data_IF_077655006461
#
_entry.id   IF_077655006461
#
_cell.length_a   1.000
_cell.length_b   1.000
_cell.length_c   1.000
_cell.angle_alpha   90.00
_cell.angle_beta   90.00
_cell.angle_gamma   90.00
#
_symmetry.space_group_name_H-M   'P 1'
#
loop_
_entity.id
_entity.type
_entity.pdbx_description
1 polymer ?
#
# COMPACT_ATOMS: atom_id res chain seq x y z
N UNK A 1 7.09 15.74 -5.99
CA UNK A 1 6.45 16.69 -4.55
C UNK A 1 5.17 16.28 -4.41
N UNK A 2 4.89 16.05 -2.67
CA UNK A 2 4.05 15.73 -2.27
C UNK A 2 3.31 17.01 -2.06
N UNK A 3 1.49 17.00 -2.63
CA UNK A 3 0.38 17.75 -2.49
C UNK A 3 -0.09 17.44 -1.48
N UNK A 4 0.09 18.16 -0.18
CA UNK A 4 -1.08 17.36 1.17
C UNK A 4 -2.74 17.94 0.69
N UNK A 5 -2.70 18.81 0.15
CA UNK A 5 -4.20 19.56 0.03
C UNK A 5 -4.87 18.63 -1.26
N UNK A 6 -4.41 18.07 -1.47
CA UNK A 6 -4.98 16.79 -2.90
C UNK A 6 -4.92 15.41 -2.41
N UNK A 7 -3.65 14.87 -1.53
CA UNK A 7 -3.30 13.83 -1.47
C UNK A 7 -2.41 13.29 -2.47
N UNK A 8 -2.23 13.78 -3.47
CA UNK A 8 -1.74 13.44 -4.30
C UNK A 8 0.23 13.31 -4.50
N UNK A 9 0.73 12.61 -5.01
CA UNK A 9 2.26 13.01 -5.33
C UNK A 9 2.19 13.06 -6.86
N UNK A 10 3.24 14.26 -7.18
CA UNK A 10 3.36 14.65 -8.59
C UNK A 10 5.00 14.43 -8.91
N UNK A 11 5.34 13.81 -9.79
CA UNK A 11 6.73 14.02 -10.38
C UNK A 11 6.51 14.30 -11.80
N UNK A 12 7.86 15.28 -12.11
CA UNK A 12 8.01 15.77 -13.44
C UNK A 12 9.21 15.24 -14.14
N UNK A 13 9.67 14.66 -15.08
CA UNK A 13 10.52 14.13 -15.60
C UNK A 13 10.94 14.45 -16.74
N UNK A 14 12.15 14.80 -17.07
CA UNK A 14 12.25 15.49 -18.45
C UNK A 14 12.42 16.84 -18.93
N UNK A 15 12.48 17.16 -20.61
CA UNK A 15 12.82 18.55 -20.33
C UNK A 15 11.55 19.43 -20.63
N UNK A 16 11.28 20.68 -21.21
CA UNK A 16 9.40 21.13 -21.20
C UNK A 16 9.21 20.17 -22.43
N UNK A 17 7.94 20.54 -22.58
CA UNK A 17 7.06 20.05 -21.51
C UNK A 17 7.68 18.53 -20.67
N UNK A 18 6.88 18.24 -19.70
CA UNK A 18 7.90 17.09 -19.07
C UNK A 18 6.62 15.98 -18.88
N UNK A 19 7.49 14.88 -18.73
CA UNK A 19 6.38 13.70 -18.59
C UNK A 19 5.79 13.95 -17.35
N UNK A 20 4.44 13.45 -17.15
CA UNK A 20 3.98 13.64 -15.25
C UNK A 20 3.46 12.56 -15.10
N UNK A 21 4.13 12.04 -13.80
CA UNK A 21 3.47 10.94 -13.25
C UNK A 21 2.64 11.26 -11.42
N UNK A 22 1.30 10.84 -11.67
CA UNK A 22 0.66 11.63 -10.57
C UNK A 22 0.12 10.01 -9.90
N UNK A 23 0.46 9.90 -8.47
CA UNK A 23 0.07 9.24 -8.03
C UNK A 23 -0.22 9.20 -6.59
N UNK A 24 -1.58 8.49 -5.85
CA UNK A 24 -2.29 9.04 -5.18
C UNK A 24 -3.23 7.53 -4.39
N UNK A 25 -3.37 7.14 -2.92
CA UNK A 25 -4.62 6.45 -2.13
C UNK A 25 -5.52 7.11 -2.53
N UNK A 26 -6.79 6.66 -3.27
CA UNK A 26 -8.14 7.32 -3.54
C UNK A 26 -8.63 7.26 -1.58
N UNK A 27 -9.26 8.50 -1.39
CA UNK A 27 -9.56 8.49 0.20
C UNK A 27 -10.70 7.68 0.15
N UNK A 28 -11.87 7.36 -0.64
CA UNK A 28 -12.88 6.85 -0.66
C UNK A 28 -12.76 5.31 -0.74
N UNK A 29 -11.87 4.49 -1.65
CA UNK A 29 -11.50 3.21 -2.13
C UNK A 29 -10.31 2.87 -1.74
N UNK A 30 -10.09 1.52 -1.51
CA UNK A 30 -9.17 0.97 -1.15
C UNK A 30 -8.30 0.94 -2.17
N UNK A 31 -7.99 1.51 -2.88
CA UNK A 31 -7.25 1.40 -4.10
C UNK A 31 -5.77 2.79 -4.26
N UNK A 32 -4.92 2.24 -4.68
CA UNK A 32 -3.80 2.92 -5.29
C UNK A 32 -3.73 3.37 -6.74
N UNK A 33 -3.68 4.29 -7.09
CA UNK A 33 -3.77 4.60 -8.27
C UNK A 33 -2.54 5.45 -8.66
N UNK A 34 -2.11 5.28 -10.42
CA UNK A 34 -0.69 5.86 -10.97
C UNK A 34 -1.15 6.10 -12.52
N UNK A 35 -0.73 7.59 -12.84
CA UNK A 35 -1.07 7.96 -13.76
C UNK A 35 0.10 8.55 -14.35
N UNK A 36 0.32 8.44 -16.09
CA UNK A 36 1.14 9.17 -16.67
C UNK A 36 0.61 9.73 -17.50
N UNK A 37 1.21 10.87 -17.84
CA UNK A 37 0.82 11.52 -18.96
C UNK A 37 2.11 12.14 -19.55
N UNK A 38 2.13 11.82 -20.92
CA UNK A 38 3.82 12.28 -21.53
C UNK A 38 3.57 13.07 -23.01
N UNK A 39 3.97 14.02 -23.06
CA UNK A 39 4.10 14.83 -25.04
C UNK A 39 4.64 14.11 -25.73
N UNK A 40 5.25 12.72 -25.57
CA UNK A 40 5.73 12.26 -26.38
C UNK A 40 5.08 10.57 -26.06
N UNK A 41 4.91 9.76 -26.75
CA UNK A 41 5.02 8.38 -26.84
C UNK A 41 6.44 7.45 -26.03
N UNK A 42 5.73 7.03 -24.78
CA UNK A 42 6.67 6.24 -23.98
C UNK A 42 6.50 4.57 -23.89
N UNK A 43 7.19 3.98 -24.08
CA UNK A 43 7.13 2.20 -23.18
C UNK A 43 6.99 2.68 -21.63
N UNK A 44 6.36 1.82 -21.14
CA UNK A 44 5.88 1.84 -19.38
C UNK A 44 6.27 0.32 -19.31
N UNK A 45 7.38 -0.02 -18.32
CA UNK A 45 7.56 -1.25 -17.41
C UNK A 45 7.52 -0.79 -16.27
N UNK A 46 6.46 -1.93 -15.43
CA UNK A 46 5.68 -2.12 -14.26
C UNK A 46 6.47 -3.79 -13.38
N UNK A 47 7.54 -3.27 -12.70
CA UNK A 47 7.59 -4.45 -11.63
C UNK A 47 7.61 -3.87 -10.35
N UNK A 48 7.07 -5.79 -9.96
CA UNK A 48 6.64 -6.16 -8.44
C UNK A 48 7.94 -6.60 -8.27
N UNK A 49 8.63 -6.02 -6.79
CA UNK A 49 9.57 -6.75 -6.25
C UNK A 49 8.49 -7.37 -4.93
N UNK A 50 9.22 -8.75 -4.96
CA UNK A 50 8.68 -9.44 -3.55
C UNK A 50 9.68 -9.09 -2.23
N UNK A 51 8.70 -8.39 -1.35
CA UNK A 51 9.39 -7.90 -0.18
C UNK A 51 10.48 -9.81 0.48
N UNK A 52 9.86 -10.37 0.55
CA UNK A 52 10.23 -11.41 1.30
C UNK A 52 9.93 -13.04 0.10
N UNK A 53 10.66 -13.05 -0.33
CA UNK A 53 10.60 -13.92 -1.45
C UNK A 53 10.54 -15.29 -1.22
N UNK A 54 11.50 -15.87 0.01
CA UNK A 54 11.46 -17.26 0.38
C UNK A 54 11.50 -16.62 1.80
N UNK A 55 10.49 -18.03 2.54
CA UNK A 55 10.59 -18.06 4.27
C UNK A 55 11.30 -18.25 5.27
N UNK A 56 11.56 -17.30 5.68
CA UNK A 56 12.47 -17.59 6.99
C UNK A 56 11.78 -16.78 8.35
N UNK A 57 13.01 -17.29 9.51
CA UNK A 57 12.46 -17.81 10.59
C UNK A 57 13.24 -15.91 11.67
N UNK A 58 12.51 -15.41 12.15
CA UNK A 58 13.26 -14.35 12.93
C UNK A 58 13.04 -14.64 14.27
N UNK A 59 14.27 -14.36 15.17
CA UNK A 59 14.14 -14.07 16.80
C UNK A 59 14.31 -12.83 16.76
N UNK A 60 13.05 -12.06 17.46
CA UNK A 60 13.30 -10.41 17.97
C UNK A 60 14.09 -10.52 18.66
N UNK A 61 14.97 -9.61 19.37
CA UNK A 61 16.18 -9.15 20.23
C UNK A 61 15.60 -9.19 21.79
N UNK A 62 14.37 -8.76 21.98
CA UNK A 62 13.34 -8.89 23.13
C UNK A 62 12.24 -9.77 23.28
N UNK A 63 12.73 -10.85 22.52
CA UNK A 63 11.73 -11.84 22.37
C UNK A 63 12.24 -13.40 22.36
N UNK A 64 12.38 -14.88 23.41
CA UNK A 64 13.19 -16.13 23.72
C UNK A 64 12.42 -16.75 22.45
N UNK A 65 11.13 -16.44 21.70
CA UNK A 65 10.84 -17.62 20.59
C UNK A 65 10.81 -16.87 19.28
N UNK A 66 11.64 -17.64 18.40
CA UNK A 66 11.86 -17.29 16.73
C UNK A 66 10.23 -17.38 16.37
N UNK A 67 9.50 -16.26 15.17
CA UNK A 67 8.61 -16.14 14.65
C UNK A 67 8.67 -17.15 13.27
N UNK A 68 8.14 -17.72 12.60
CA UNK A 68 8.04 -17.75 10.70
C UNK A 68 7.53 -17.26 10.16
N UNK A 69 8.35 -16.63 8.73
CA UNK A 69 7.85 -15.55 8.83
C UNK A 69 7.28 -16.33 6.64
N UNK A 70 6.22 -16.01 6.57
CA UNK A 70 6.06 -17.05 4.92
C UNK A 70 6.24 -16.18 4.04
N UNK A 71 6.96 -16.89 3.05
CA UNK A 71 7.26 -16.04 1.63
C UNK A 71 5.87 -15.46 1.09
N UNK A 72 6.35 -13.93 0.51
CA UNK A 72 5.30 -13.07 -0.39
C UNK A 72 5.40 -14.35 -1.80
N UNK A 73 4.27 -14.12 -2.49
CA UNK A 73 4.28 -14.26 -4.09
C UNK A 73 3.45 -13.92 -5.12
N UNK A 74 3.45 -13.96 -6.61
CA UNK A 74 2.97 -13.51 -7.54
C UNK A 74 1.75 -14.04 -7.64
N UNK A 75 0.70 -13.23 -7.75
CA UNK A 75 -1.01 -13.77 -8.24
C UNK A 75 -0.72 -13.86 -9.86
N UNK A 76 -0.74 -14.76 -10.56
CA UNK A 76 -1.13 -15.40 -11.71
C UNK A 76 -2.54 -15.71 -12.51
N UNK A 77 -2.78 -15.39 -13.65
CA UNK A 77 -3.53 -15.80 -14.47
C UNK A 77 -3.25 -16.01 -15.95
N UNK A 78 -4.40 -16.35 -17.21
CA UNK A 78 -3.88 -16.86 -18.20
C UNK A 78 -3.14 -15.97 -19.69
N UNK A 79 -2.98 -14.94 -18.64
CA UNK A 79 -2.84 -13.70 -19.12
C UNK A 79 -1.34 -12.81 -18.20
N UNK A 80 -0.48 -13.79 -17.61
CA UNK A 80 0.45 -13.20 -16.71
C UNK A 80 0.28 -12.69 -15.26
N UNK A 81 1.52 -12.30 -14.68
CA UNK A 81 1.60 -11.85 -13.38
C UNK A 81 0.20 -10.68 -12.95
N UNK A 82 -0.42 -10.47 -12.08
CA UNK A 82 -1.88 -9.45 -12.28
C UNK A 82 -1.35 -8.77 -10.65
N UNK A 83 -0.92 -9.43 -9.93
CA UNK A 83 -0.47 -9.02 -8.57
C UNK A 83 0.99 -9.78 -7.86
N UNK A 84 0.77 -9.69 -6.27
CA UNK A 84 1.29 -9.95 -5.39
C UNK A 84 0.71 -10.53 -4.15
N UNK A 85 0.70 -11.13 -3.41
CA UNK A 85 -0.09 -11.41 -2.22
C UNK A 85 1.17 -12.36 -1.47
N UNK A 86 0.46 -12.40 0.13
CA UNK A 86 0.95 -12.83 1.19
C UNK A 86 0.01 -13.52 2.03
N UNK A 87 0.41 -14.55 2.39
CA UNK A 87 -0.50 -15.66 3.18
C UNK A 87 0.29 -15.83 4.47
N UNK A 88 -0.50 -15.77 5.41
CA UNK A 88 -0.15 -16.42 6.87
C UNK A 88 -0.74 -17.90 6.77
N UNK A 89 0.46 -18.74 6.91
CA UNK A 89 -0.34 -20.11 6.07
C UNK A 89 -0.78 -20.56 7.87
N UNK A 90 0.14 -20.51 9.14
CA UNK A 90 -0.03 -20.40 9.97
C UNK A 90 0.58 -19.51 10.85
N UNK A 91 0.36 -19.59 12.62
CA UNK A 91 0.41 -18.78 13.31
C UNK A 91 0.36 -19.28 14.73
N UNK A 92 1.22 -19.19 15.33
CA UNK A 92 1.31 -19.77 16.94
C UNK A 92 1.32 -18.63 18.21
N UNK A 93 1.47 -16.70 17.57
CA UNK A 93 1.31 -15.89 18.23
C UNK A 93 -0.05 -16.07 19.11
N UNK A 94 -1.38 -16.13 19.38
CA UNK A 94 -1.99 -16.01 20.77
C UNK A 94 -1.71 -17.46 21.25
N UNK A 95 -1.10 -18.45 20.72
CA UNK A 95 -0.95 -19.76 21.94
C UNK A 95 0.58 -19.22 22.52
N UNK A 96 1.02 -18.76 22.21
CA UNK A 96 2.69 -18.17 22.48
C UNK A 96 2.51 -17.23 23.76
N UNK A 97 1.55 -16.04 23.22
CA UNK A 97 1.52 -15.18 24.18
C UNK A 97 0.56 -15.27 25.27
N UNK A 98 -0.41 -16.43 25.18
CA UNK A 98 -1.16 -16.98 26.26
C UNK A 98 -0.30 -17.76 27.44
N UNK A 99 0.86 -18.59 26.81
CA UNK A 99 1.88 -19.08 27.49
C UNK A 99 2.61 -18.09 28.55
N UNK A 100 3.02 -17.41 27.51
CA UNK A 100 3.97 -16.43 28.06
C UNK A 100 3.37 -15.26 29.22
N UNK A 101 2.07 -15.14 29.37
CA UNK A 101 0.97 -14.85 30.46
C UNK A 101 0.72 -15.63 31.81
N UNK A 102 1.12 -16.89 31.13
CA UNK A 102 0.34 -17.84 32.16
C UNK A 102 -1.29 -18.56 32.07
N UNK A 103 -1.54 -18.34 30.70
CA UNK A 103 -2.71 -18.49 30.25
C UNK A 103 -3.57 -19.43 29.81
N UNK A 104 -2.60 -20.40 29.86
CA UNK A 104 -2.68 -21.72 29.32
C UNK A 104 -4.21 -21.68 29.01
N UNK A 105 -5.21 -21.75 30.34
CA UNK A 105 -6.20 -22.29 30.22
C UNK A 105 -7.33 -21.82 29.46
N UNK A 106 -7.10 -20.74 28.74
CA UNK A 106 -7.41 -19.85 27.96
C UNK A 106 -7.44 -20.53 26.40
N UNK A 107 -6.54 -21.41 25.87
CA UNK A 107 -5.83 -21.95 24.46
C UNK A 107 -7.29 -22.73 24.28
N UNK A 108 -7.74 -22.32 23.06
CA UNK A 108 -8.56 -22.33 22.14
C UNK A 108 -9.63 -21.57 22.31
N UNK A 109 -10.23 -21.05 23.28
CA UNK A 109 -11.17 -19.57 23.61
C UNK A 109 -10.57 -18.67 22.87
N UNK A 110 -9.57 -18.21 22.84
CA UNK A 110 -9.02 -17.45 21.71
C UNK A 110 -8.86 -17.56 20.60
N UNK A 111 -9.12 -16.82 19.34
CA UNK A 111 -8.95 -17.53 18.44
C UNK A 111 -7.57 -16.70 17.49
N UNK A 112 -6.79 -17.17 17.02
CA UNK A 112 -5.59 -16.93 16.45
C UNK A 112 -6.35 -16.03 15.18
N UNK A 113 -6.27 -14.54 14.93
CA UNK A 113 -6.45 -13.91 14.07
C UNK A 113 -5.62 -13.92 13.05
N UNK A 114 -4.43 -13.68 13.28
CA UNK A 114 -3.24 -13.86 12.53
C UNK A 114 -2.96 -15.28 11.61
N UNK A 115 -3.25 -16.13 12.09
CA UNK A 115 -3.30 -17.92 10.99
C UNK A 115 -4.65 -17.57 9.87
N UNK A 116 -4.29 -17.83 8.83
CA UNK A 116 -4.40 -17.64 7.89
C UNK A 116 -4.91 -16.55 7.36
N UNK A 117 -5.03 -15.22 8.08
CA UNK A 117 -4.45 -13.84 7.36
C UNK A 117 -3.74 -13.68 6.26
N UNK A 118 -4.80 -13.28 4.74
CA UNK A 118 -3.71 -13.53 3.81
C UNK A 118 -3.99 -11.71 3.40
N UNK A 119 -3.03 -11.30 2.76
CA UNK A 119 -3.08 -9.83 2.07
C UNK A 119 -2.96 -10.16 0.31
N UNK A 120 -3.77 -9.66 -0.40
CA UNK A 120 -3.86 -9.70 -1.87
C UNK A 120 -3.39 -8.44 -2.45
N UNK A 121 -2.76 -7.35 -3.61
CA UNK A 121 -2.63 -6.86 -4.13
C UNK A 121 -3.00 -7.13 -6.04
N UNK A 122 -4.18 -6.71 -6.32
CA UNK A 122 -4.43 -7.11 -7.88
C UNK A 122 -4.40 -5.63 -8.76
N UNK A 123 -4.02 -5.76 -10.17
CA UNK A 123 -3.34 -4.73 -10.86
C UNK A 123 -4.97 -4.77 -11.53
N UNK A 124 -4.84 -3.63 -12.39
CA UNK A 124 -5.73 -3.28 -13.64
C UNK A 124 -4.71 -1.81 -14.29
N UNK A 125 -4.61 -2.66 -15.42
CA UNK A 125 -4.15 -1.29 -16.74
C UNK A 125 -5.18 -0.77 -17.44
N UNK A 126 -4.62 0.43 -17.96
CA UNK A 126 -5.84 1.29 -18.93
C UNK A 126 -5.16 1.28 -20.29
N UNK A 127 -3.92 0.49 -20.63
CA UNK A 127 -3.12 0.10 -21.76
C UNK A 127 -2.99 -1.66 -21.45
N UNK A 128 -2.86 -1.65 -22.84
CA UNK A 128 -2.44 -3.29 -22.76
C UNK A 128 -0.97 -3.38 -22.25
N UNK A 129 -0.87 -4.90 -21.72
CA UNK A 129 0.09 -4.81 -20.98
C UNK A 129 0.70 -6.24 -21.65
N UNK A 130 2.17 -6.61 -21.71
CA UNK A 130 2.42 -7.59 -22.00
C UNK A 130 3.65 -8.39 -21.05
N UNK A 131 3.88 -9.67 -20.43
CA UNK A 131 4.27 -10.44 -19.87
C UNK A 131 6.49 -10.21 -20.45
N UNK A 132 7.23 -9.87 -19.10
CA UNK A 132 8.79 -10.34 -20.04
C UNK A 132 9.29 -11.01 -19.42
N UNK A 133 10.86 -11.69 -19.91
CA UNK A 133 11.01 -12.75 -19.27
C UNK A 133 11.38 -12.73 -17.75
N UNK A 134 11.62 -11.72 -17.23
CA UNK A 134 11.32 -11.42 -15.66
C UNK A 134 9.64 -11.50 -14.72
N UNK A 135 9.84 -12.73 -14.00
CA UNK A 135 8.87 -12.83 -13.43
C UNK A 135 8.67 -11.41 -12.43
N UNK A 136 7.32 -11.17 -12.68
CA UNK A 136 6.77 -10.04 -11.94
C UNK A 136 6.95 -8.31 -12.64
N UNK A 137 7.56 -9.31 -13.89
CA UNK A 137 7.64 -7.54 -14.79
C UNK A 137 6.85 -7.96 -15.89
N UNK A 138 6.06 -6.74 -16.13
CA UNK A 138 4.78 -6.48 -17.99
C UNK A 138 5.48 -5.19 -17.97
N UNK A 139 5.81 -5.06 -19.48
CA UNK A 139 5.36 -3.95 -20.14
C UNK A 139 4.59 -3.58 -21.41
N UNK A 140 4.53 -2.26 -21.55
CA UNK A 140 3.37 -1.60 -22.29
C UNK A 140 3.42 -2.47 -24.04
N UNK A 141 2.49 -2.99 -24.55
CA UNK A 141 2.55 -3.84 -25.62
C UNK A 141 2.94 -2.74 -26.60
N UNK A 142 2.78 -1.12 -26.66
CA UNK A 142 2.67 -0.18 -27.69
C UNK A 142 3.47 0.73 -26.91
N UNK A 143 4.28 1.72 -27.03
CA UNK A 143 4.35 3.17 -26.52
C UNK A 143 3.30 4.03 -26.61
N UNK A 144 2.69 4.72 -24.89
CA UNK A 144 1.58 5.73 -25.07
C UNK A 144 2.17 6.49 -24.76
N UNK A 145 1.09 7.67 -24.72
CA UNK A 145 1.44 9.57 -24.03
C UNK A 145 0.51 9.22 -22.87
N UNK A 146 -0.32 8.07 -23.00
CA UNK A 146 -0.98 8.16 -21.19
C UNK A 146 -1.24 6.64 -20.85
N UNK A 147 -0.77 6.65 -19.43
CA UNK A 147 -0.68 5.22 -18.76
C UNK A 147 -1.83 5.35 -17.75
N UNK A 148 -2.34 4.48 -17.54
CA UNK A 148 -3.03 4.53 -15.66
C UNK A 148 -2.97 2.84 -15.40
N UNK A 149 -2.77 3.01 -14.23
CA UNK A 149 -2.33 1.78 -13.28
C UNK A 149 -3.66 2.03 -11.93
N UNK A 150 -4.65 0.95 -11.92
CA UNK A 150 -5.02 1.14 -10.27
C UNK A 150 -4.74 -0.36 -9.38
N UNK A 151 -4.38 -0.24 -8.15
CA UNK A 151 -4.05 -1.49 -7.91
C UNK A 151 -5.22 -2.09 -6.30
N UNK A 152 -5.58 -2.52 -6.27
CA UNK A 152 -6.40 -2.72 -5.27
C UNK A 152 -5.91 -3.95 -4.07
N UNK A 153 -6.19 -3.19 -2.87
CA UNK A 153 -5.10 -3.74 -1.92
C UNK A 153 -6.40 -3.97 -0.90
N UNK A 154 -6.25 -5.74 -0.44
CA UNK A 154 -7.15 -6.04 0.49
C UNK A 154 -6.70 -7.23 1.43
N UNK A 155 -6.77 -7.14 2.64
CA UNK A 155 -6.57 -8.32 3.60
C UNK A 155 -7.95 -9.10 3.92
N UNK A 156 -8.22 -10.37 4.25
CA UNK A 156 -9.14 -11.00 4.72
C UNK A 156 -8.22 -12.33 5.70
N UNK A 157 -9.16 -12.44 7.08
CA UNK A 157 -8.81 -13.19 8.20
C UNK A 157 -9.44 -14.81 7.62
N UNK A 158 -9.83 -14.83 6.37
CA UNK A 158 -10.43 -16.14 6.11
C UNK A 158 -9.45 -16.38 4.88
N UNK A 159 -8.60 -15.83 4.72
CA UNK A 159 -7.64 -17.15 3.27
C UNK A 159 -7.31 -16.04 2.69
N UNK A 160 -6.59 -16.70 1.49
CA UNK A 160 -5.99 -15.87 0.55
C UNK A 160 -6.98 -15.82 -0.21
N UNK A 161 -7.85 -16.80 -0.78
CA UNK A 161 -9.22 -16.70 -1.79
C UNK A 161 -10.11 -15.37 -1.24
N UNK A 162 -10.48 -15.43 -0.55
CA UNK A 162 -11.44 -13.89 -0.29
C UNK A 162 -10.11 -12.60 -0.14
N UNK A 163 -9.10 -13.03 -0.03
CA UNK A 163 -8.11 -11.75 -0.48
C UNK A 163 -8.37 -11.35 -1.46
N UNK A 164 -7.60 -11.89 -2.63
CA UNK A 164 -7.84 -12.34 -4.01
C UNK A 164 -8.96 -11.48 -4.55
N UNK A 165 -10.05 -12.09 -4.07
CA UNK A 165 -11.30 -11.88 -5.22
C UNK A 165 -11.93 -10.69 -4.47
N UNK A 166 -11.82 -9.97 -3.35
CA UNK A 166 -12.02 -8.56 -2.99
C UNK A 166 -11.07 -7.51 -3.57
N UNK A 167 -9.71 -7.68 -3.73
CA UNK A 167 -8.65 -7.03 -4.48
C UNK A 167 -9.00 -6.59 -5.86
N UNK A 168 -9.22 -7.69 -6.34
CA UNK A 168 -9.73 -7.90 -7.34
C UNK A 168 -11.17 -6.98 -7.89
N UNK A 169 -12.54 -7.12 -7.21
CA UNK A 169 -13.26 -6.36 -6.87
C UNK A 169 -13.36 -4.65 -6.68
N UNK A 170 -12.46 -4.55 -6.07
CA UNK A 170 -11.53 -3.24 -5.89
C UNK A 170 -11.84 -2.69 -6.98
N UNK A 171 -10.23 -3.42 -8.21
CA UNK A 171 -10.48 -2.82 -8.82
C UNK A 171 -11.36 -2.56 -10.47
N UNK A 172 -12.07 -3.67 -10.36
CA UNK A 172 -12.95 -3.61 -11.33
C UNK A 172 -14.34 -2.79 -11.15
N UNK A 173 -14.95 -2.15 -9.74
CA UNK A 173 -15.42 -1.26 -9.28
C UNK A 173 -15.15 0.09 -9.21
N UNK A 174 -13.85 0.36 -9.49
CA UNK A 174 -13.17 1.92 -9.75
C UNK A 174 -13.29 2.44 -11.09
N UNK A 175 -14.26 3.52 -10.81
CA UNK A 175 -14.16 4.07 -11.94
C UNK A 175 -13.55 5.58 -11.88
N UNK A 176 -12.16 5.70 -12.38
CA UNK A 176 -11.54 6.76 -12.14
C UNK A 176 -11.94 7.98 -12.26
N UNK A 177 -12.77 8.33 -13.74
CA UNK A 177 -13.46 9.53 -13.54
C UNK A 177 -13.94 10.14 -12.73
N UNK A 178 -15.11 9.43 -11.79
CA UNK A 178 -15.72 9.78 -11.19
C UNK A 178 -15.16 10.11 -9.63
N UNK A 179 -13.73 8.96 -9.64
CA UNK A 179 -13.41 8.53 -8.34
C UNK A 179 -12.62 9.61 -7.97
N UNK A 180 -11.93 10.23 -8.69
CA UNK A 180 -11.00 11.43 -8.55
C UNK A 180 -11.44 12.67 -7.91
N UNK A 181 -12.59 12.93 -8.46
CA UNK A 181 -13.56 13.86 -8.50
C UNK A 181 -14.28 14.15 -6.67
N UNK A 182 -14.19 12.91 -6.09
CA UNK A 182 -14.82 12.91 -4.94
C UNK A 182 -13.49 12.53 -4.15
N UNK A 183 -12.44 11.59 -4.41
CA UNK A 183 -11.23 12.01 -3.57
C UNK A 183 -10.44 13.32 -3.31
N UNK A 184 -10.64 13.95 -4.38
CA UNK A 184 -10.69 15.77 -4.45
C UNK A 184 -11.42 16.60 -3.37
N UNK A 185 -12.89 16.16 -3.74
CA UNK A 185 -13.87 16.71 -2.45
C UNK A 185 -14.18 16.35 -1.39
N UNK A 186 -13.13 15.19 -0.78
CA UNK A 186 -12.72 13.77 0.07
C UNK A 186 -11.72 15.05 0.85
N UNK A 187 -10.76 15.59 0.44
CA UNK A 187 -10.00 16.39 1.11
C UNK A 187 -9.94 17.71 1.12
N UNK A 188 -10.79 18.35 0.31
CA UNK A 188 -11.21 19.80 0.36
C UNK A 188 -12.11 19.91 1.61
N UNK A 189 -12.84 19.01 1.86
CA UNK A 189 -13.80 18.84 3.29
C UNK A 189 -12.63 18.19 4.25
N UNK A 190 -11.63 17.36 4.27
CA UNK A 190 -10.89 17.12 5.18
C UNK A 190 -9.92 18.54 5.57
N UNK A 191 -9.42 19.20 4.34
CA UNK A 191 -8.98 20.58 5.09
C UNK A 191 -10.00 21.35 5.72
N UNK A 192 -11.21 21.65 5.14
CA UNK A 192 -11.80 22.72 5.44
C UNK A 192 -12.47 22.57 7.06
N UNK A 193 -12.01 21.39 7.60
CA UNK A 193 -12.13 21.15 9.21
C UNK A 193 -11.60 21.88 9.97
N UNK A 194 -10.18 21.81 9.56
CA UNK A 194 -9.21 21.99 10.87
C UNK A 194 -7.42 22.44 9.56
N UNK A 195 -7.21 23.63 9.78
CA UNK A 195 -5.86 23.74 9.57
C UNK A 195 -5.49 25.04 10.37
N UNK A 196 -4.08 25.24 10.08
CA UNK A 196 -3.23 26.12 10.69
C UNK A 196 -2.60 26.78 9.70
N UNK A 197 -2.87 28.27 10.13
CA UNK A 197 -2.03 29.41 9.20
C UNK A 197 -1.02 30.36 10.23
N UNK A 198 0.03 30.33 10.13
CA UNK A 198 1.06 31.41 10.65
C UNK A 198 1.48 32.16 9.62
N UNK A 199 1.82 33.38 9.95
CA UNK A 199 2.47 34.34 9.66
C UNK A 199 3.61 34.77 10.33
N UNK A 200 5.05 34.86 9.38
CA UNK A 200 6.22 36.04 9.82
C UNK A 200 7.13 35.03 9.32
N UNK A 201 8.67 35.03 10.32
CA UNK A 201 10.06 34.64 9.57
C UNK A 201 10.05 33.23 9.59
N UNK A 202 9.06 32.40 9.87
CA UNK A 202 9.29 31.14 9.12
C UNK A 202 7.86 30.56 9.63
N UNK A 203 6.94 31.26 8.85
CA UNK A 203 5.96 31.13 8.03
C UNK A 203 5.78 29.83 7.37
N UNK A 204 6.15 29.82 6.27
CA UNK A 204 6.43 29.14 5.74
C UNK A 204 6.67 27.20 6.34
N UNK A 205 7.97 27.19 6.62
CA UNK A 205 8.33 26.06 7.40
C UNK A 205 7.38 24.97 8.41
N UNK A 206 6.62 26.36 9.03
CA UNK A 206 5.53 25.62 10.22
C UNK A 206 4.32 25.56 9.59
N UNK A 207 3.86 26.31 8.70
CA UNK A 207 2.81 25.51 7.90
C UNK A 207 2.67 24.16 7.05
N UNK A 208 4.08 24.29 6.67
CA UNK A 208 3.85 22.88 5.62
C UNK A 208 4.41 21.95 6.61
N UNK A 209 5.29 21.93 7.75
CA UNK A 209 5.28 20.71 8.50
C UNK A 209 3.73 20.38 9.24
N UNK A 210 3.04 21.49 9.60
CA UNK A 210 1.65 21.15 10.35
C UNK A 210 0.62 20.33 9.68
N UNK A 211 0.59 21.10 7.63
CA UNK A 211 0.35 19.91 7.21
C UNK A 211 0.70 18.86 6.57
N UNK A 212 1.82 18.56 6.70
CA UNK A 212 2.18 17.26 6.93
C UNK A 212 1.75 16.47 7.50
N UNK A 213 1.91 16.78 9.33
CA UNK A 213 1.52 16.34 10.34
C UNK A 213 -0.07 15.55 10.09
N UNK A 214 -0.86 17.06 9.43
CA UNK A 214 -2.10 16.29 9.37
C UNK A 214 -2.74 15.41 8.32
N UNK A 215 -1.68 16.09 7.33
CA UNK A 215 -2.12 14.89 6.16
C UNK A 215 -1.58 13.41 6.46
N UNK A 216 -0.46 13.46 7.22
CA UNK A 216 -0.40 11.82 7.90
C UNK A 216 -1.46 11.32 8.65
N UNK A 217 -2.09 11.84 9.60
CA UNK A 217 -3.49 12.02 10.45
C UNK A 217 -4.59 11.66 9.28
N UNK A 218 -4.78 12.22 8.26
CA UNK A 218 -5.80 11.92 7.67
C UNK A 218 -5.93 10.77 6.74
N UNK A 219 -4.68 10.33 6.36
CA UNK A 219 -4.52 8.79 5.23
C UNK A 219 -4.48 7.84 6.52
N UNK A 220 -4.01 8.10 7.82
CA UNK A 220 -3.67 6.82 8.96
C UNK A 220 -5.11 6.37 9.54
N UNK A 221 -5.81 7.43 10.25
CA UNK A 221 -6.89 7.44 10.69
C UNK A 221 -8.67 7.57 10.52
N UNK A 222 -8.41 6.84 8.73
CA UNK A 222 -10.05 6.59 8.32
C UNK A 222 -10.81 5.57 9.10
N UNK A 223 -10.40 4.45 9.46
CA UNK A 223 -10.90 3.34 10.30
C UNK A 223 -10.92 3.70 11.61
N UNK A 224 -11.71 2.74 12.32
CA UNK A 224 -11.87 3.08 14.15
C UNK A 224 -10.64 2.50 14.83
N UNK A 225 -9.24 2.11 13.84
CA UNK A 225 -8.41 1.51 14.50
C UNK A 225 -7.47 3.02 14.81
N UNK A 226 -6.90 3.38 16.19
CA UNK A 226 -6.14 4.15 16.27
C UNK A 226 -4.43 4.16 15.78
N UNK A 227 -4.37 5.40 15.27
CA UNK A 227 -2.82 5.91 14.85
C UNK A 227 -1.77 5.28 15.93
N UNK A 228 -1.26 4.11 15.57
CA UNK A 228 0.01 3.57 16.32
C UNK A 228 1.10 4.80 16.51
N UNK A 229 1.88 4.47 17.32
CA UNK A 229 2.79 5.31 18.22
C UNK A 229 4.20 4.97 16.84
N UNK A 230 4.34 4.47 16.03
CA UNK A 230 6.05 4.30 15.60
C UNK A 230 5.48 4.51 14.11
N UNK A 231 4.83 5.33 13.48
CA UNK A 231 4.69 5.69 12.89
C UNK A 231 3.83 5.06 11.68
N UNK A 232 2.79 4.54 12.20
CA UNK A 232 1.64 3.86 11.52
C UNK A 232 1.91 2.54 10.07
N UNK A 233 1.36 3.28 8.73
CA UNK A 233 0.78 2.57 7.67
C UNK A 233 2.37 2.58 7.30
N UNK A 234 3.24 3.97 7.32
CA UNK A 234 4.45 3.93 7.26
C UNK A 234 5.76 3.15 7.78
N UNK A 235 5.82 1.69 8.06
CA UNK A 235 7.18 1.51 8.81
C UNK A 235 8.50 1.49 7.67
N UNK A 236 9.07 2.01 7.62
CA UNK A 236 10.36 1.15 6.65
C UNK A 236 11.10 0.25 7.24
N UNK A 237 11.09 -0.59 5.51
CA UNK A 237 12.02 -1.76 6.31
C UNK A 237 13.25 -1.16 7.27
N UNK A 238 13.43 -1.47 8.29
CA UNK A 238 14.92 -0.97 8.63
C UNK A 238 15.98 -2.03 8.40
N UNK A 239 16.87 -1.81 7.26
CA UNK A 239 17.71 -3.17 7.57
C UNK A 239 18.43 -3.07 9.08
N UNK A 240 18.21 -3.46 9.87
CA UNK A 240 18.44 -3.79 11.43
C UNK A 240 20.02 -3.95 10.93
N UNK A 241 20.90 -3.16 11.20
CA UNK A 241 22.39 -3.31 11.36
C UNK A 241 21.78 -3.61 12.94
N UNK A 242 22.88 -5.34 12.57
CA UNK A 242 23.03 -5.95 13.27
C UNK A 242 24.03 -5.23 14.38
N UNK A 243 23.66 -4.80 15.43
CA UNK A 243 23.98 -4.24 16.76
C UNK A 243 24.90 -5.38 17.57
N UNK A 244 25.90 -5.93 16.67
CA UNK A 244 26.73 -6.87 17.03
C UNK A 244 28.21 -5.72 17.70
#
# INVERSE_FOLDING_TARGET
VLNTSTGSVILEVGPSPPTRVEAYVDALKDVLVVNISSPTPIDVSVVAELLRPKPFSRQPLYHCRPYNVSADFYLNDSGGVIGWAHANVRSDYTTSILEALNLESLKGSITDRIANRSTAATWRFGTSMIATLSVGELKTSEPSRDFSMVIGVATSEQGLDPAVAESKRLIAEYNSMTAIEKHMQWWAQFWNRSWIEITGPRAGEVNSKSALHRYLQGIQSREPIPIKFNGMLFTAQREEVDYN
#
